data_IF_991987147725
#
_entry.id   IF_991987147725
#
_cell.length_a   1.000
_cell.length_b   1.000
_cell.length_c   1.000
_cell.angle_alpha   90.00
_cell.angle_beta   90.00
_cell.angle_gamma   90.00
#
_symmetry.space_group_name_H-M   'P 1'
#
loop_
_entity.id
_entity.type
_entity.pdbx_description
1 polymer ?
#
# COMPACT_ATOMS: atom_id res chain seq x y z
N UNK A 1 45.10 -1.07 29.59
CA UNK A 1 44.40 -2.36 30.42
C UNK A 1 44.31 -2.28 31.54
N UNK A 2 42.37 -2.46 31.67
CA UNK A 2 41.36 -2.11 32.83
C UNK A 2 40.47 -2.81 33.02
N UNK A 3 40.23 -4.11 33.43
CA UNK A 3 39.31 -5.04 33.55
C UNK A 3 37.98 -4.40 33.97
N UNK A 4 37.01 -5.05 33.43
CA UNK A 4 35.69 -4.87 33.10
C UNK A 4 34.85 -5.93 33.98
N UNK A 5 34.29 -5.59 35.27
CA UNK A 5 33.81 -6.60 36.39
C UNK A 5 32.24 -7.04 35.85
N UNK A 6 32.30 -8.24 35.66
CA UNK A 6 31.01 -9.23 35.43
C UNK A 6 30.13 -9.35 36.93
N UNK A 7 28.32 -8.46 35.99
CA UNK A 7 27.46 -8.39 37.31
C UNK A 7 27.12 -9.90 37.93
N UNK A 8 26.34 -9.35 38.97
CA UNK A 8 25.84 -10.96 39.62
C UNK A 8 24.46 -11.43 39.10
N UNK A 9 24.34 -12.77 38.85
CA UNK A 9 23.29 -13.29 38.45
C UNK A 9 22.24 -13.60 39.77
N UNK A 10 20.97 -13.03 39.60
CA UNK A 10 19.76 -13.21 40.42
C UNK A 10 19.29 -11.89 41.05
N UNK A 11 18.17 -11.74 40.41
CA UNK A 11 16.87 -11.22 41.35
C UNK A 11 15.45 -11.09 40.29
N UNK A 12 14.99 -12.18 40.40
CA UNK A 12 13.78 -12.77 39.63
C UNK A 12 12.76 -11.12 39.61
N UNK A 13 12.69 -10.41 39.27
CA UNK A 13 11.46 -9.42 39.12
C UNK A 13 10.41 -9.77 38.73
N UNK A 14 9.06 -10.11 39.45
CA UNK A 14 8.01 -10.64 39.12
C UNK A 14 7.36 -9.10 38.28
N UNK A 15 7.07 -9.10 36.81
CA UNK A 15 6.68 -8.22 35.78
C UNK A 15 5.46 -8.25 36.18
N UNK A 16 5.04 -7.10 36.60
CA UNK A 16 3.46 -6.51 36.78
C UNK A 16 2.79 -6.25 35.51
N UNK A 17 1.40 -7.19 35.35
CA UNK A 17 0.88 -6.81 33.65
C UNK A 17 0.92 -5.30 33.36
N UNK A 18 1.99 -5.55 32.13
CA UNK A 18 1.12 -4.00 31.53
C UNK A 18 -0.07 -3.21 31.30
N UNK A 19 -0.05 -2.27 31.83
CA UNK A 19 -0.97 -1.84 31.62
C UNK A 19 -1.78 -1.58 29.79
N UNK A 20 -2.78 -2.48 30.24
CA UNK A 20 -3.20 -2.38 28.25
C UNK A 20 -3.40 -1.42 27.27
N UNK A 21 -2.51 -0.96 26.61
CA UNK A 21 -2.48 -0.09 25.38
C UNK A 21 -3.75 0.60 25.25
N UNK A 22 -4.75 1.83 25.68
CA UNK A 22 -5.92 2.20 25.28
C UNK A 22 -5.83 2.09 23.70
N UNK A 23 -6.86 1.21 23.57
CA UNK A 23 -7.34 1.14 22.30
C UNK A 23 -7.50 2.32 21.33
N UNK A 24 -6.51 3.01 20.70
CA UNK A 24 -6.90 4.54 19.87
C UNK A 24 -8.90 3.89 19.03
N UNK A 25 -9.59 4.61 19.43
CA UNK A 25 -10.97 4.70 19.26
C UNK A 25 -11.03 5.55 17.98
N UNK A 26 -10.68 4.32 16.81
CA UNK A 26 -10.37 5.25 15.27
C UNK A 26 -11.91 6.14 14.88
N UNK A 27 -11.87 7.13 14.38
CA UNK A 27 -13.36 7.18 14.24
C UNK A 27 -13.98 6.76 12.97
N UNK A 28 -15.30 5.54 13.04
CA UNK A 28 -16.42 5.06 12.60
C UNK A 28 -16.23 6.44 10.75
N UNK A 29 -16.05 4.77 9.73
CA UNK A 29 -16.16 5.85 8.32
C UNK A 29 -17.31 6.58 8.04
N UNK A 30 -18.80 6.98 9.14
CA UNK A 30 -19.72 7.52 8.50
C UNK A 30 -19.41 8.72 9.36
N UNK A 31 -18.52 8.75 9.67
CA UNK A 31 -17.82 10.25 10.38
C UNK A 31 -16.60 11.46 9.56
N UNK A 32 -16.42 10.58 8.46
CA UNK A 32 -14.97 11.12 7.57
C UNK A 32 -15.71 11.90 6.29
N UNK A 33 -17.08 12.13 6.16
CA UNK A 33 -17.80 12.79 5.27
C UNK A 33 -17.62 12.21 4.12
N UNK A 34 -17.16 11.41 3.98
CA UNK A 34 -17.10 10.61 2.62
C UNK A 34 -17.91 10.12 2.02
N UNK A 35 -18.36 10.23 0.71
CA UNK A 35 -19.24 9.69 -0.55
C UNK A 35 -19.68 8.23 -0.54
N UNK A 36 -20.81 8.14 -0.76
CA UNK A 36 -20.77 6.61 -0.35
C UNK A 36 -20.16 5.52 -1.32
N UNK A 37 -19.75 6.09 -2.44
CA UNK A 37 -18.73 5.29 -2.87
C UNK A 37 -17.14 5.11 -2.68
N UNK A 38 -16.81 6.31 -1.92
CA UNK A 38 -15.05 5.61 -1.20
C UNK A 38 -15.73 5.48 -0.31
N UNK A 39 -16.81 5.14 0.86
CA UNK A 39 -17.00 4.73 1.58
C UNK A 39 -17.46 3.24 1.66
N UNK A 40 -18.00 2.71 0.48
CA UNK A 40 -18.38 1.31 0.23
C UNK A 40 -17.26 0.81 -0.08
N UNK A 41 -16.01 1.12 -1.42
CA UNK A 41 -14.69 0.76 -1.04
C UNK A 41 -13.62 0.75 0.04
N UNK A 42 -14.08 1.69 0.73
CA UNK A 42 -13.06 1.58 2.27
C UNK A 42 -13.52 0.19 2.76
N UNK A 43 -15.11 0.41 3.54
CA UNK A 43 -15.73 -0.83 4.17
C UNK A 43 -15.44 -2.14 3.54
N UNK A 44 -15.05 -2.16 2.28
CA UNK A 44 -14.59 -3.46 2.12
C UNK A 44 -13.09 -3.91 2.20
N UNK A 45 -12.74 -3.14 2.08
CA UNK A 45 -11.20 -3.15 1.86
C UNK A 45 -10.93 -3.43 3.39
N UNK A 46 -11.58 -2.68 4.22
CA UNK A 46 -11.46 -2.34 5.96
C UNK A 46 -11.88 -3.26 6.75
N UNK A 47 -13.03 -4.17 6.35
CA UNK A 47 -13.65 -5.05 7.07
C UNK A 47 -13.92 -6.29 6.56
N UNK A 48 -14.31 -6.08 5.57
CA UNK A 48 -14.45 -7.57 4.57
C UNK A 48 -13.44 -8.42 4.43
N UNK A 49 -11.82 -7.75 3.74
CA UNK A 49 -10.69 -8.28 3.75
C UNK A 49 -9.66 -7.27 4.93
N UNK A 50 -9.05 -8.47 4.90
CA UNK A 50 -7.68 -7.81 5.52
C UNK A 50 -7.80 -8.86 6.83
N UNK A 51 -6.86 -7.85 8.46
CA UNK A 51 -7.50 -8.26 9.52
C UNK A 51 -8.49 -7.64 10.04
N UNK A 52 -9.48 -6.53 9.25
CA UNK A 52 -11.02 -6.74 9.96
C UNK A 52 -10.70 -5.15 10.66
N UNK A 53 -11.52 -4.75 11.18
CA UNK A 53 -12.22 -3.88 12.29
C UNK A 53 -11.51 -2.17 11.97
N UNK A 54 -10.99 -1.94 10.74
CA UNK A 54 -11.11 -0.67 10.13
C UNK A 54 -9.88 -0.75 10.24
N UNK A 55 -9.07 -1.52 9.77
CA UNK A 55 -7.63 -1.39 9.34
C UNK A 55 -7.16 -2.29 8.22
N UNK A 56 -6.42 -1.90 7.45
CA UNK A 56 -5.55 -2.28 6.17
C UNK A 56 -4.31 -3.10 6.44
N UNK A 57 -4.46 -3.82 5.81
CA UNK A 57 -3.00 -4.76 5.54
C UNK A 57 -2.75 -5.18 3.82
N UNK A 58 -1.98 -4.29 3.34
CA UNK A 58 -2.11 -4.13 1.88
C UNK A 58 -0.45 -4.94 1.46
N UNK A 59 -0.37 -5.34 0.00
CA UNK A 59 0.90 -6.26 -0.37
C UNK A 59 1.22 -5.20 -1.47
N UNK A 60 2.06 -4.60 -1.25
CA UNK A 60 3.05 -3.83 -2.72
C UNK A 60 3.80 -4.85 -3.65
N UNK A 61 3.51 -4.72 -4.27
CA UNK A 61 4.30 -5.16 -5.60
C UNK A 61 4.27 -4.72 -6.80
N UNK A 62 4.08 -3.17 -7.05
CA UNK A 62 4.84 -1.62 -7.28
C UNK A 62 5.91 -1.76 -7.92
N UNK A 63 7.13 -1.90 -6.35
CA UNK A 63 8.52 -1.79 -6.73
C UNK A 63 8.92 -1.99 -8.08
N UNK A 64 8.53 -2.95 -9.17
CA UNK A 64 9.14 -3.73 -9.73
C UNK A 64 9.44 -2.52 -11.03
N UNK A 65 8.49 -1.61 -10.98
CA UNK A 65 9.03 0.03 -12.23
C UNK A 65 10.00 0.29 -11.39
N UNK A 66 10.69 0.50 -10.72
CA UNK A 66 11.20 1.48 -9.68
C UNK A 66 13.11 0.59 -9.86
N UNK A 67 12.84 -0.58 -8.88
CA UNK A 67 14.13 -1.67 -9.07
C UNK A 67 14.34 -2.66 -10.26
N UNK A 68 13.33 -2.68 -11.11
CA UNK A 68 13.37 -3.86 -12.17
C UNK A 68 13.42 -5.14 -11.32
N UNK A 69 13.53 -6.75 -11.56
CA UNK A 69 13.85 -7.71 -10.92
C UNK A 69 14.58 -8.45 -10.37
N UNK A 70 15.11 -7.14 -9.37
CA UNK A 70 16.00 -7.47 -8.55
C UNK A 70 15.93 -7.90 -7.32
N UNK A 71 14.97 -7.96 -6.66
CA UNK A 71 15.14 -8.53 -5.40
C UNK A 71 14.48 -10.02 -5.21
N UNK A 72 14.21 -10.39 -6.26
CA UNK A 72 13.28 -11.86 -5.86
C UNK A 72 14.31 -13.06 -5.60
N UNK A 73 15.48 -12.98 -5.43
CA UNK A 73 16.66 -13.76 -5.40
C UNK A 73 16.40 -15.01 -4.61
N UNK A 74 15.75 -14.30 -3.18
CA UNK A 74 15.57 -15.48 -2.04
C UNK A 74 14.26 -16.81 -2.09
N UNK A 75 13.43 -15.91 -3.30
CA UNK A 75 12.47 -17.00 -3.41
C UNK A 75 11.98 -16.57 -5.19
N UNK A 76 12.34 -17.77 -5.48
CA UNK A 76 12.56 -17.82 -6.90
C UNK A 76 10.93 -17.85 -7.41
N UNK A 77 9.66 -18.17 -6.62
CA UNK A 77 8.40 -18.47 -7.09
C UNK A 77 8.03 -16.86 -7.13
N UNK A 78 8.76 -16.16 -6.63
CA UNK A 78 8.35 -14.60 -6.21
C UNK A 78 8.53 -13.96 -7.98
N UNK A 79 9.09 -14.89 -9.07
CA UNK A 79 9.73 -13.56 -9.81
C UNK A 79 8.39 -13.75 -11.03
N UNK A 80 7.19 -14.96 -10.50
CA UNK A 80 5.91 -15.07 -11.64
C UNK A 80 5.11 -13.83 -10.41
N UNK A 81 4.26 -13.12 -10.71
CA UNK A 81 3.55 -12.17 -9.88
C UNK A 81 2.11 -12.72 -9.78
N UNK A 82 1.93 -14.05 -10.63
CA UNK A 82 0.54 -15.00 -10.16
C UNK A 82 1.16 -15.46 -8.48
N UNK A 83 1.92 -15.68 -8.12
CA UNK A 83 2.24 -16.52 -6.91
C UNK A 83 1.80 -15.26 -5.40
N UNK A 84 2.45 -14.06 -6.08
CA UNK A 84 2.29 -12.86 -5.17
C UNK A 84 0.46 -12.39 -5.22
N UNK A 85 -0.26 -13.09 -5.90
CA UNK A 85 -1.78 -12.16 -6.09
C UNK A 85 -2.25 -13.33 -5.32
N UNK A 86 -1.89 -14.48 -5.75
CA UNK A 86 -1.98 -16.38 -4.72
C UNK A 86 -1.93 -15.75 -3.18
N UNK A 87 -0.97 -15.23 -2.96
CA UNK A 87 -0.42 -15.09 -1.55
C UNK A 87 -0.84 -13.93 -0.86
N UNK A 88 -1.66 -13.10 -1.94
CA UNK A 88 -2.24 -11.84 -1.32
C UNK A 88 -3.87 -12.39 -0.77
N UNK A 89 -4.47 -13.01 -1.76
CA UNK A 89 -5.83 -14.13 -1.66
C UNK A 89 -5.98 -15.00 -0.21
N UNK A 90 -4.59 -15.61 -0.19
CA UNK A 90 -4.35 -17.31 0.66
C UNK A 90 -4.25 -16.36 2.55
N UNK A 91 -3.10 -15.16 2.23
CA UNK A 91 -3.15 -14.20 3.37
C UNK A 91 -4.27 -13.26 3.42
N UNK A 92 -5.13 -13.13 2.86
CA UNK A 92 -6.53 -11.99 3.23
C UNK A 92 -5.78 -10.96 3.33
N UNK A 93 -5.34 -10.53 2.28
CA UNK A 93 -4.97 -9.04 2.81
C UNK A 93 -5.98 -8.17 2.22
N UNK A 94 -6.50 -6.90 2.42
CA UNK A 94 -7.02 -6.01 2.55
C UNK A 94 -6.79 -5.35 1.14
N UNK A 95 -5.74 -5.34 0.14
CA UNK A 95 -5.66 -5.14 -1.28
C UNK A 95 -4.24 -5.62 -1.57
N UNK A 96 -4.18 -5.85 -2.68
CA UNK A 96 -3.02 -6.12 -3.81
C UNK A 96 -2.44 -4.99 -4.01
N UNK A 97 -1.37 -4.18 -4.16
CA UNK A 97 -1.22 -2.79 -4.80
C UNK A 97 -0.06 -2.95 -5.79
N UNK A 98 -0.40 -2.44 -7.38
CA UNK A 98 0.61 -3.00 -8.33
C UNK A 98 0.10 -1.55 -9.82
N UNK A 99 0.79 -1.76 -10.40
CA UNK A 99 0.71 -0.97 -11.58
C UNK A 99 0.07 -1.51 -12.83
N UNK A 100 -0.59 -0.47 -13.34
CA UNK A 100 -2.01 -1.04 -14.75
C UNK A 100 -1.05 -1.92 -15.54
N UNK A 101 -0.22 -2.33 -16.20
CA UNK A 101 0.15 -3.41 -17.05
C UNK A 101 0.18 -5.16 -15.70
N UNK A 102 0.60 -4.89 -14.48
CA UNK A 102 0.26 -6.30 -13.77
C UNK A 102 -1.05 -6.42 -13.29
N UNK A 103 -1.64 -5.15 -13.39
CA UNK A 103 -3.30 -5.29 -13.03
C UNK A 103 -3.89 -5.99 -14.39
N UNK A 104 -3.47 -5.43 -15.60
CA UNK A 104 -4.49 -5.83 -16.80
C UNK A 104 -4.28 -6.98 -16.83
N UNK A 105 -2.88 -7.48 -16.78
CA UNK A 105 -2.13 -9.24 -16.64
C UNK A 105 -2.80 -9.99 -15.92
N UNK A 106 -2.87 -10.18 -14.76
CA UNK A 106 -3.08 -10.93 -13.85
C UNK A 106 -4.53 -10.78 -12.95
N UNK A 107 -4.98 -9.76 -12.68
CA UNK A 107 -5.64 -8.94 -12.07
C UNK A 107 -7.27 -9.62 -12.13
N UNK A 108 -7.00 -9.91 -13.64
CA UNK A 108 -9.07 -10.49 -14.13
C UNK A 108 -8.91 -11.73 -13.10
N UNK A 109 -7.94 -12.89 -12.87
CA UNK A 109 -8.44 -14.23 -12.69
C UNK A 109 -8.16 -14.01 -10.81
N UNK A 110 -8.29 -12.60 -10.31
CA UNK A 110 -8.26 -12.61 -9.24
C UNK A 110 -9.64 -11.70 -8.21
N UNK A 111 -10.18 -10.93 -9.52
CA UNK A 111 -11.24 -9.94 -9.36
C UNK A 111 -12.38 -10.60 -8.49
N UNK A 112 -12.73 -10.12 -7.58
CA UNK A 112 -13.73 -10.21 -6.38
C UNK A 112 -13.07 -11.22 -5.35
N UNK A 113 -11.67 -11.59 -5.48
CA UNK A 113 -11.08 -12.40 -4.63
C UNK A 113 -10.19 -11.50 -3.53
N UNK A 114 -9.79 -10.68 -4.35
CA UNK A 114 -8.78 -9.64 -3.99
C UNK A 114 -9.26 -8.30 -3.94
N UNK A 115 -8.93 -7.09 -2.98
CA UNK A 115 -9.55 -5.77 -3.41
C UNK A 115 -7.93 -5.34 -4.46
N UNK A 116 -8.25 -4.27 -5.45
CA UNK A 116 -7.42 -4.16 -6.28
C UNK A 116 -6.78 -2.58 -5.65
N UNK A 117 -5.79 -2.21 -5.21
CA UNK A 117 -5.34 -0.86 -5.35
C UNK A 117 -4.33 -0.63 -6.20
N UNK A 118 -4.92 0.09 -7.45
CA UNK A 118 -4.03 0.78 -9.12
C UNK A 118 -2.85 1.98 -8.43
N UNK A 119 -1.87 1.37 -8.22
CA UNK A 119 -0.81 2.94 -8.37
C UNK A 119 -0.94 3.16 -9.66
N UNK A 120 -0.48 4.68 -9.37
CA UNK A 120 -1.39 5.37 -10.93
C UNK A 120 0.38 6.23 -11.48
N UNK A 121 1.30 5.91 -10.53
CA UNK A 121 2.23 7.00 -11.10
C UNK A 121 3.95 6.16 -10.26
N UNK A 122 4.74 6.18 -10.62
CA UNK A 122 6.06 6.02 -10.29
C UNK A 122 7.02 6.49 -11.14
N UNK A 123 8.54 6.62 -10.36
CA UNK A 123 9.38 7.02 -10.59
C UNK A 123 10.86 5.25 -11.41
N UNK A 124 11.15 5.37 -12.54
CA UNK A 124 12.31 4.69 -12.85
C UNK A 124 13.30 5.27 -12.06
N UNK A 125 14.50 4.24 -12.01
CA UNK A 125 15.90 4.57 -11.44
C UNK A 125 16.62 5.44 -12.66
N UNK A 126 16.27 5.63 -13.80
CA UNK A 126 16.67 5.98 -15.07
C UNK A 126 17.15 7.67 -14.42
N UNK A 127 15.79 8.30 -14.13
CA UNK A 127 16.46 9.53 -13.83
C UNK A 127 17.29 10.30 -12.83
N UNK A 128 17.99 11.09 -12.22
CA UNK A 128 18.28 11.26 -11.07
C UNK A 128 17.82 11.73 -10.02
N UNK A 129 18.16 11.21 -9.02
CA UNK A 129 17.07 11.42 -7.52
C UNK A 129 16.75 12.71 -7.70
N UNK A 130 18.07 13.69 -7.36
CA UNK A 130 17.55 15.17 -7.56
C UNK A 130 16.69 15.69 -8.53
N UNK A 131 16.03 14.99 -9.79
CA UNK A 131 15.19 15.33 -10.53
C UNK A 131 13.90 14.60 -10.02
N UNK A 132 13.89 13.81 -9.32
CA UNK A 132 12.36 13.04 -8.58
C UNK A 132 11.65 13.31 -8.87
N UNK A 133 10.59 12.85 -10.24
CA UNK A 133 8.92 12.80 -10.39
C UNK A 133 8.44 11.30 -10.80
N UNK A 134 7.44 11.16 -10.15
CA UNK A 134 6.81 10.01 -10.64
C UNK A 134 6.08 10.23 -11.51
N UNK A 135 5.93 9.71 -12.61
CA UNK A 135 5.00 10.29 -13.72
C UNK A 135 4.22 9.38 -13.92
N UNK A 136 2.71 9.69 -13.93
CA UNK A 136 1.64 8.67 -14.77
C UNK A 136 2.05 7.87 -15.53
N UNK A 137 1.59 6.55 -14.89
CA UNK A 137 1.32 5.33 -15.94
C UNK A 137 0.01 4.99 -15.86
N UNK A 138 -0.94 5.30 -15.44
CA UNK A 138 -2.75 5.01 -15.57
C UNK A 138 -3.56 6.14 -14.92
N UNK A 139 -4.40 6.06 -14.95
CA UNK A 139 -5.80 6.94 -15.03
C UNK A 139 -6.70 6.82 -13.99
N UNK A 140 -7.21 7.41 -13.01
CA UNK A 140 -8.45 7.20 -12.60
C UNK A 140 -9.54 6.23 -12.89
N UNK A 141 -10.09 6.26 -14.46
CA UNK A 141 -10.60 5.43 -14.75
C UNK A 141 -10.08 4.43 -15.16
N UNK A 142 -9.10 4.27 -14.96
CA UNK A 142 -8.24 2.93 -15.84
C UNK A 142 -8.68 1.72 -13.98
N UNK A 143 -8.58 2.52 -12.98
CA UNK A 143 -8.98 2.27 -11.89
C UNK A 143 -10.46 1.36 -11.83
N UNK A 144 -10.92 2.49 -12.27
CA UNK A 144 -12.76 2.40 -12.53
C UNK A 144 -12.78 1.20 -13.43
N UNK A 145 -12.27 0.88 -14.39
CA UNK A 145 -12.54 -0.13 -15.53
C UNK A 145 -11.82 -1.22 -14.96
N UNK A 146 -10.43 -1.53 -13.94
CA UNK A 146 -10.82 -2.65 -13.58
C UNK A 146 -11.11 -3.39 -11.95
N UNK A 147 -12.27 -2.03 -11.58
CA UNK A 147 -12.78 -2.38 -10.63
C UNK A 147 -12.10 -2.24 -9.27
N UNK A 148 -10.93 -1.51 -9.43
CA UNK A 148 -10.23 -1.16 -8.05
C UNK A 148 -11.20 -0.48 -7.14
N UNK A 149 -10.74 -0.60 -5.72
CA UNK A 149 -11.29 -0.13 -4.97
C UNK A 149 -10.10 0.76 -4.43
N UNK A 150 -9.50 0.91 -4.36
CA UNK A 150 -8.52 2.53 -4.43
C UNK A 150 -7.63 2.66 -5.36
N UNK A 151 -6.67 3.77 -5.23
CA UNK A 151 -5.89 4.37 -6.48
C UNK A 151 -4.72 4.83 -5.42
N UNK A 152 -3.23 4.65 -5.54
CA UNK A 152 -2.12 4.64 -4.92
C UNK A 152 -1.47 6.15 -5.67
N UNK A 153 -1.01 6.66 -5.27
CA UNK A 153 0.26 7.44 -6.08
C UNK A 153 1.15 8.00 -4.96
N UNK A 154 2.25 8.55 -5.56
CA UNK A 154 3.57 8.86 -4.69
C UNK A 154 3.83 10.79 -5.27
N UNK A 155 3.71 11.23 -4.01
CA UNK A 155 3.99 13.03 -4.03
C UNK A 155 5.72 12.99 -3.51
N UNK A 156 6.70 13.34 -4.28
CA UNK A 156 8.01 14.47 -3.39
C UNK A 156 8.26 15.41 -3.45
N UNK A 157 7.76 15.70 -1.90
CA UNK A 157 7.42 16.81 -1.09
C UNK A 157 8.73 17.57 -0.55
N UNK A 158 8.82 18.61 -0.75
CA UNK A 158 10.48 19.20 -0.96
C UNK A 158 11.06 18.73 -1.75
N UNK A 159 11.01 18.05 -2.73
CA UNK A 159 12.02 17.87 -4.16
C UNK A 159 11.77 19.54 -5.12
N UNK A 160 12.81 19.49 -6.09
CA UNK A 160 13.01 20.48 -6.79
C UNK A 160 11.44 20.48 -8.07
N UNK A 161 10.79 19.01 -8.08
CA UNK A 161 9.54 19.23 -8.91
C UNK A 161 8.39 18.88 -8.31
N UNK A 162 7.90 19.53 -6.85
CA UNK A 162 7.26 19.52 -5.98
C UNK A 162 5.94 20.04 -6.07
N UNK A 163 6.25 21.15 -7.21
CA UNK A 163 4.96 22.00 -7.77
C UNK A 163 4.47 21.24 -8.93
N UNK A 164 5.35 20.82 -9.67
CA UNK A 164 4.93 19.40 -10.92
C UNK A 164 4.21 18.02 -10.33
N UNK A 165 4.40 17.80 -9.14
CA UNK A 165 3.96 16.49 -8.55
C UNK A 165 2.38 17.44 -7.75
N UNK A 166 2.46 18.78 -7.00
CA UNK A 166 1.38 18.63 -6.86
C UNK A 166 0.00 19.20 -7.90
N UNK A 167 0.48 19.58 -9.08
CA UNK A 167 -0.69 20.03 -10.18
C UNK A 167 -0.92 18.60 -10.85
N UNK A 168 -0.32 17.62 -10.75
CA UNK A 168 -0.78 16.02 -11.78
C UNK A 168 -1.75 15.46 -10.43
N UNK A 169 -0.84 15.58 -8.49
CA UNK A 169 -1.99 14.97 -7.98
C UNK A 169 -3.40 15.83 -7.71
N UNK A 170 -3.34 16.93 -8.07
CA UNK A 170 -4.94 17.56 -7.76
C UNK A 170 -5.59 17.04 -8.66
N UNK A 171 -5.37 16.94 -10.23
CA UNK A 171 -6.05 16.00 -11.27
C UNK A 171 -6.40 15.00 -10.53
N UNK A 172 -5.87 14.46 -10.23
CA UNK A 172 -6.02 12.97 -9.46
C UNK A 172 -7.10 12.74 -8.80
N UNK A 173 -6.60 13.61 -7.23
CA UNK A 173 -7.27 13.79 -6.56
C UNK A 173 -9.09 14.29 -7.01
N UNK A 174 -8.82 15.50 -7.56
CA UNK A 174 -10.45 16.16 -8.32
C UNK A 174 -11.30 14.40 -9.00
N UNK A 175 -10.83 13.34 -9.93
CA UNK A 175 -11.03 12.59 -11.09
C UNK A 175 -11.41 11.20 -9.52
N UNK A 176 -10.74 11.23 -8.62
CA UNK A 176 -10.84 10.31 -7.42
C UNK A 176 -12.34 10.94 -6.72
N UNK A 177 -12.29 12.23 -6.35
CA UNK A 177 -13.72 12.49 -5.81
C UNK A 177 -14.95 12.27 -6.89
N UNK A 178 -14.73 12.62 -8.05
CA UNK A 178 -15.74 12.39 -9.43
C UNK A 178 -16.26 10.89 -9.24
N UNK A 179 -15.25 9.97 -9.24
CA UNK A 179 -15.46 8.64 -9.08
C UNK A 179 -15.93 7.53 -7.95
N UNK A 180 -16.09 8.35 -6.76
CA UNK A 180 -16.00 7.72 -5.84
C UNK A 180 -14.72 7.25 -5.15
#
# INVERSE_FOLDING_TARGET
>A
AVTVPVPPQGASTRTTPSAAVPRSTRPPLDRLGLSPGKRARLSHMMYEHGPGGGTLLVLPIDQGLEHGPVDFFVNPDALDPAYQFELAVEGRFSAIATHIGLAEKYYPDYAGRIPLLLKLNGKTSIPPDHEAFSALTGTVEDAVRLGADAVGYTVYVGSPAQDRDFEQFMEIRSEADRYG
#
